data_IF_112804811535
#
_entry.id   IF_112804811535
#
_cell.length_a   1.000
_cell.length_b   1.000
_cell.length_c   1.000
_cell.angle_alpha   90.00
_cell.angle_beta   90.00
_cell.angle_gamma   90.00
#
_symmetry.space_group_name_H-M   'P 1'
#
loop_
_entity.id
_entity.type
_entity.pdbx_description
1 polymer ?
#
# COMPACT_ATOMS: atom_id res chain seq x y z
N UNK A 1 -12.16 -25.56 18.80
CA UNK A 1 -11.96 -24.72 19.28
C UNK A 1 -10.91 -24.17 19.38
N UNK A 2 -10.50 -22.74 18.74
CA UNK A 2 -9.65 -21.57 18.51
C UNK A 2 -8.29 -21.85 19.65
N UNK A 3 -7.39 -22.44 19.16
CA UNK A 3 -6.26 -22.71 19.95
C UNK A 3 -5.46 -21.14 20.09
N UNK A 4 -5.75 -20.50 21.09
CA UNK A 4 -4.97 -18.88 21.00
C UNK A 4 -3.89 -19.37 21.58
N UNK A 5 -2.59 -18.97 21.05
CA UNK A 5 -1.36 -18.72 21.15
C UNK A 5 -0.64 -17.38 22.14
N UNK A 6 -0.30 -17.45 23.05
CA UNK A 6 0.13 -16.17 23.69
C UNK A 6 1.69 -16.15 22.67
N UNK A 7 1.65 -14.45 22.45
CA UNK A 7 2.51 -13.69 22.41
C UNK A 7 4.02 -14.16 22.58
N UNK A 8 4.70 -14.17 22.10
CA UNK A 8 6.29 -14.82 22.33
C UNK A 8 7.03 -16.33 22.37
N UNK A 9 5.46 -17.32 22.22
CA UNK A 9 6.09 -18.71 21.97
C UNK A 9 6.83 -18.33 20.84
N UNK A 10 7.58 -19.49 20.47
CA UNK A 10 7.71 -20.26 18.97
C UNK A 10 6.86 -21.39 18.94
N UNK A 11 6.69 -20.98 17.72
CA UNK A 11 5.22 -21.93 16.91
C UNK A 11 5.58 -22.31 15.49
N UNK A 12 5.10 -23.68 15.04
CA UNK A 12 5.33 -23.95 13.86
C UNK A 12 3.96 -23.89 13.09
N UNK A 13 3.94 -23.14 12.15
CA UNK A 13 2.83 -22.95 11.03
C UNK A 13 2.71 -23.59 10.01
N UNK A 14 1.72 -25.11 9.80
CA UNK A 14 1.51 -25.55 8.69
C UNK A 14 0.18 -24.76 7.95
N UNK A 15 0.86 -24.21 7.01
CA UNK A 15 0.31 -23.49 5.78
C UNK A 15 -0.54 -24.19 4.34
N UNK A 16 -1.45 -24.60 4.28
CA UNK A 16 -2.33 -25.32 3.52
C UNK A 16 -2.19 -24.42 2.05
N UNK A 17 -1.41 -24.17 1.04
CA UNK A 17 -0.86 -24.07 -0.48
C UNK A 17 -1.79 -25.28 -1.48
N UNK A 18 -2.75 -24.16 -2.09
CA UNK A 18 -3.38 -25.22 -3.36
C UNK A 18 -2.49 -25.31 -4.29
N UNK A 19 -2.08 -26.88 -5.03
CA UNK A 19 -1.60 -27.40 -5.73
C UNK A 19 -0.90 -26.31 -7.54
N UNK A 20 -2.37 -25.78 -7.57
CA UNK A 20 -2.67 -25.36 -8.98
C UNK A 20 -2.27 -23.98 -8.82
N UNK A 21 -2.02 -23.41 -7.68
CA UNK A 21 -1.75 -21.67 -7.58
C UNK A 21 -0.39 -21.34 -7.93
N UNK A 22 -0.46 -20.00 -8.08
CA UNK A 22 0.54 -19.04 -8.70
C UNK A 22 1.10 -18.65 -7.41
N UNK A 23 0.69 -18.44 -5.95
CA UNK A 23 0.53 -18.30 -4.58
C UNK A 23 1.88 -19.39 -4.89
N UNK A 24 1.77 -20.80 -4.99
CA UNK A 24 3.08 -21.81 -4.72
C UNK A 24 3.91 -21.30 -5.39
N UNK A 25 4.78 -20.97 -6.18
CA UNK A 25 5.56 -20.49 -6.85
C UNK A 25 6.36 -19.44 -6.38
N UNK A 26 5.40 -18.83 -5.94
CA UNK A 26 5.73 -17.65 -5.43
C UNK A 26 6.56 -17.92 -3.68
N UNK A 27 5.54 -18.35 -2.83
CA UNK A 27 5.88 -18.96 -1.61
C UNK A 27 7.44 -19.52 -1.80
N UNK A 28 7.50 -20.53 -2.91
CA UNK A 28 8.70 -21.25 -2.69
C UNK A 28 9.90 -20.73 -2.80
N UNK A 29 9.60 -19.09 -3.81
CA UNK A 29 10.92 -18.25 -4.09
C UNK A 29 11.20 -17.50 -3.29
N UNK A 30 10.06 -17.08 -2.25
CA UNK A 30 10.32 -16.54 -1.20
C UNK A 30 11.19 -16.97 0.00
N UNK A 31 10.48 -18.22 0.03
CA UNK A 31 11.01 -19.33 1.38
C UNK A 31 12.46 -19.68 1.15
N UNK A 32 13.47 -19.63 -0.64
CA UNK A 32 14.22 -20.27 -0.93
C UNK A 32 15.50 -18.64 -1.02
N UNK A 33 14.95 -17.70 -1.19
CA UNK A 33 15.40 -16.47 -0.93
C UNK A 33 16.38 -16.22 -0.02
N UNK A 34 16.83 -15.14 0.30
CA UNK A 34 17.56 -14.88 1.95
C UNK A 34 16.75 -13.89 2.84
N UNK A 35 15.88 -13.92 2.26
CA UNK A 35 15.11 -12.47 2.65
C UNK A 35 14.23 -12.53 3.47
N UNK A 36 13.67 -12.02 4.91
CA UNK A 36 13.05 -12.11 5.48
C UNK A 36 11.93 -12.38 5.53
N UNK A 37 11.24 -13.51 5.95
CA UNK A 37 9.33 -13.64 6.04
C UNK A 37 8.63 -13.12 7.02
N UNK A 38 7.81 -12.70 6.67
CA UNK A 38 6.91 -12.00 7.85
C UNK A 38 5.52 -12.37 7.73
N UNK A 39 4.77 -12.67 8.23
CA UNK A 39 3.34 -13.22 8.82
C UNK A 39 2.99 -12.65 9.82
N UNK A 40 1.40 -12.30 9.06
CA UNK A 40 0.21 -11.68 9.56
C UNK A 40 -0.83 -12.28 9.67
N UNK A 41 -2.00 -12.02 10.73
CA UNK A 41 -3.24 -12.30 10.98
C UNK A 41 -4.02 -11.17 9.65
N UNK A 42 -4.80 -11.43 9.60
CA UNK A 42 -5.95 -10.82 8.74
C UNK A 42 -7.33 -10.44 9.83
N UNK A 43 -7.67 -9.35 9.79
CA UNK A 43 -8.58 -9.13 10.23
C UNK A 43 -9.89 -9.57 9.67
N UNK A 44 -11.14 -9.91 10.36
CA UNK A 44 -12.25 -10.58 9.40
C UNK A 44 -13.43 -9.93 8.39
N UNK A 45 -12.55 -8.56 8.10
CA UNK A 45 -13.06 -7.87 6.97
C UNK A 45 -11.73 -7.46 5.97
N UNK A 46 -10.80 -7.79 6.27
CA UNK A 46 -9.34 -7.38 5.69
C UNK A 46 -9.61 -8.78 4.17
N UNK A 47 -10.08 -9.39 4.15
CA UNK A 47 -10.29 -10.43 2.94
C UNK A 47 -11.64 -9.51 1.81
N UNK A 48 -11.78 -8.52 1.85
CA UNK A 48 -12.95 -7.90 1.12
C UNK A 48 -12.12 -6.90 0.51
N UNK A 49 -12.61 -6.87 -0.86
CA UNK A 49 -11.40 -5.67 -1.56
C UNK A 49 -12.39 -3.83 -1.96
N UNK A 50 -12.50 -3.46 -1.54
CA UNK A 50 -13.01 -1.82 -1.54
C UNK A 50 -12.04 -0.56 -1.99
N UNK A 51 -12.69 0.18 -2.15
CA UNK A 51 -11.94 1.79 -2.44
C UNK A 51 -11.53 1.97 -1.10
N UNK A 52 -10.06 2.35 -1.20
CA UNK A 52 -9.21 2.60 -0.37
C UNK A 52 -9.02 4.79 -0.50
N UNK A 53 -9.32 5.26 0.97
CA UNK A 53 -8.58 6.82 0.22
C UNK A 53 -7.34 6.64 1.52
N UNK A 54 -6.59 7.15 0.59
CA UNK A 54 -4.75 7.96 0.93
C UNK A 54 -4.30 9.21 1.41
N UNK A 55 -4.44 9.59 2.54
CA UNK A 55 -3.87 10.98 2.36
C UNK A 55 -2.15 10.88 2.28
N UNK A 56 -2.03 11.23 1.15
CA UNK A 56 -0.72 11.86 1.15
C UNK A 56 0.15 12.84 0.71
N UNK A 57 1.64 12.97 0.97
CA UNK A 57 2.15 14.17 0.59
C UNK A 57 3.28 14.04 -0.05
N UNK A 58 3.37 14.59 -1.33
CA UNK A 58 4.68 14.60 -2.26
C UNK A 58 6.17 14.72 -1.75
N UNK A 59 7.14 13.19 -1.54
CA UNK A 59 8.21 14.00 -1.41
C UNK A 59 8.95 14.83 -2.54
N UNK A 60 9.35 15.66 -1.81
CA UNK A 60 10.30 16.60 -2.17
C UNK A 60 11.84 16.12 -1.74
N UNK A 61 12.80 15.73 -2.93
CA UNK A 61 13.96 15.88 -2.79
C UNK A 61 14.64 17.23 -2.69
N UNK A 62 15.49 17.13 -1.26
CA UNK A 62 15.58 18.68 -1.10
C UNK A 62 17.15 19.30 -1.96
N UNK A 63 17.87 18.02 -2.83
CA UNK A 63 18.70 18.12 -3.97
C UNK A 63 17.83 18.78 -5.47
N UNK A 64 17.78 20.55 -5.22
CA UNK A 64 17.90 20.72 -6.47
C UNK A 64 18.19 20.59 -8.15
N UNK A 65 18.71 19.49 -7.83
CA UNK A 65 19.64 18.95 -9.26
C UNK A 65 17.98 17.81 -10.04
N UNK A 66 18.02 17.39 -9.01
CA UNK A 66 17.04 15.94 -9.68
C UNK A 66 15.59 16.58 -9.49
N UNK A 67 14.83 17.32 -10.73
CA UNK A 67 13.34 17.19 -11.08
C UNK A 67 12.95 16.38 -10.01
N UNK A 68 11.68 17.49 -9.11
CA UNK A 68 10.71 16.55 -8.16
C UNK A 68 10.33 15.42 -9.17
N UNK A 69 9.62 14.43 -8.66
CA UNK A 69 8.93 12.79 -9.57
C UNK A 69 8.00 13.63 -9.84
N UNK A 70 7.40 13.90 -10.90
CA UNK A 70 6.30 13.89 -12.24
C UNK A 70 5.58 12.83 -11.70
N UNK A 71 4.52 12.94 -10.71
CA UNK A 71 3.62 12.09 -10.98
C UNK A 71 2.22 12.29 -11.07
N UNK A 72 1.69 12.06 -12.13
CA UNK A 72 0.50 12.24 -12.41
C UNK A 72 -0.57 11.05 -12.21
N UNK A 73 -2.05 11.09 -12.44
CA UNK A 73 -3.39 10.82 -12.04
C UNK A 73 -3.08 9.25 -12.85
N UNK A 74 -3.74 8.10 -12.57
CA UNK A 74 -3.26 7.01 -13.35
C UNK A 74 -2.15 6.18 -13.74
N UNK A 75 -1.10 7.21 -13.34
CA UNK A 75 0.06 6.38 -13.71
C UNK A 75 0.12 5.22 -12.77
N UNK A 76 1.44 4.14 -13.00
CA UNK A 76 1.20 2.83 -11.98
C UNK A 76 2.50 2.81 -11.31
N UNK A 77 2.19 2.78 -9.57
CA UNK A 77 2.85 2.99 -8.76
C UNK A 77 2.38 1.89 -7.99
N UNK A 78 3.53 1.35 -7.00
CA UNK A 78 3.72 0.49 -6.25
C UNK A 78 3.17 0.69 -4.71
N UNK A 79 2.14 0.61 -4.40
CA UNK A 79 1.05 0.97 -3.19
C UNK A 79 2.12 0.02 -2.35
N UNK A 80 2.44 0.28 -0.94
CA UNK A 80 2.10 0.00 0.32
C UNK A 80 1.49 0.38 1.44
N UNK A 81 0.67 -0.54 1.92
CA UNK A 81 -0.31 -0.13 3.25
C UNK A 81 -0.16 -0.51 3.98
N UNK A 82 0.87 -0.30 5.08
CA UNK A 82 1.35 -1.37 6.14
C UNK A 82 1.83 -2.90 5.54
N UNK A 83 1.41 -3.91 5.94
CA UNK A 83 2.14 -5.18 5.88
C UNK A 83 1.68 -5.52 3.78
N UNK A 84 0.63 -4.98 3.19
CA UNK A 84 0.34 -5.24 2.27
C UNK A 84 0.90 -4.58 1.33
N UNK A 85 1.23 -4.78 0.09
CA UNK A 85 1.49 -4.06 -1.17
C UNK A 85 1.10 -4.90 -2.23
N UNK A 86 0.94 -3.72 -3.23
CA UNK A 86 0.40 -3.89 -4.64
C UNK A 86 0.23 -3.21 -5.85
N UNK A 87 0.64 -3.25 -6.89
CA UNK A 87 0.49 -2.26 -7.85
C UNK A 87 -0.95 -1.83 -8.49
N UNK A 88 -0.74 -0.62 -8.48
CA UNK A 88 -2.50 0.32 -8.53
C UNK A 88 -2.08 1.76 -9.52
N UNK A 89 -3.44 2.01 -10.04
CA UNK A 89 -3.35 3.55 -10.94
C UNK A 89 -4.20 4.43 -9.86
N UNK A 90 -3.36 5.08 -9.08
CA UNK A 90 -4.60 5.87 -7.82
C UNK A 90 -5.39 7.08 -9.11
N UNK A 91 -6.25 7.24 -8.48
CA UNK A 91 -6.91 8.92 -8.73
C UNK A 91 -6.54 10.09 -8.07
N UNK A 92 -6.19 10.59 -8.08
CA UNK A 92 -5.86 12.00 -7.44
C UNK A 92 -6.65 13.47 -7.05
N UNK A 93 -6.74 13.12 -5.60
CA UNK A 93 -8.33 14.77 -5.80
C UNK A 93 -7.20 15.62 -4.51
N UNK A 94 -7.91 16.57 -4.27
CA UNK A 94 -8.09 17.74 -3.48
C UNK A 94 -8.10 16.96 -2.09
N UNK A 95 -7.67 17.60 -1.19
CA UNK A 95 -8.46 17.24 0.53
C UNK A 95 -8.77 18.79 0.66
N UNK A 96 -10.07 18.81 0.67
CA UNK A 96 -11.17 19.87 0.74
C UNK A 96 -11.79 19.43 1.68
N UNK A 97 -11.52 20.37 2.95
CA UNK A 97 -12.43 20.11 4.51
C UNK A 97 -13.94 20.46 4.29
N UNK A 98 -15.06 19.86 4.66
CA UNK A 98 -15.90 20.04 4.76
C UNK A 98 -16.78 19.96 3.58
N UNK A 99 -16.29 19.44 2.56
CA UNK A 99 -17.22 19.45 1.35
C UNK A 99 -17.01 17.36 0.98
N UNK A 100 -18.01 17.18 0.70
CA UNK A 100 -18.58 15.63 -0.41
C UNK A 100 -17.99 15.89 -1.78
N UNK A 101 -17.67 16.93 -2.33
CA UNK A 101 -16.87 17.18 -3.51
C UNK A 101 -15.74 17.36 -3.55
N UNK A 102 -14.52 16.68 -3.95
CA UNK A 102 -12.97 16.84 -4.33
C UNK A 102 -12.97 17.26 -5.53
N UNK A 103 -11.77 17.97 -6.00
CA UNK A 103 -11.52 18.26 -7.12
C UNK A 103 -10.36 17.52 -7.66
N UNK A 104 -10.31 16.79 -8.73
CA UNK A 104 -9.34 15.80 -9.45
C UNK A 104 -7.70 16.69 -9.66
N UNK A 105 -7.24 15.81 -9.56
CA UNK A 105 -5.91 16.57 -9.50
C UNK A 105 -5.28 15.19 -10.89
N UNK A 106 -4.88 16.22 -11.94
CA UNK A 106 -4.15 15.30 -13.01
C UNK A 106 -2.16 15.33 -12.97
N UNK A 107 -2.19 16.32 -11.80
CA UNK A 107 -0.09 16.37 -11.41
C UNK A 107 -0.40 16.46 -10.23
N UNK A 108 0.51 15.72 -9.61
CA UNK A 108 0.36 16.10 -7.99
C UNK A 108 1.71 17.10 -7.76
N UNK A 109 1.59 18.39 -6.77
CA UNK A 109 2.53 19.53 -6.68
C UNK A 109 3.22 19.01 -4.96
N UNK A 110 4.57 19.79 -5.60
CA UNK A 110 5.23 19.68 -4.22
C UNK A 110 4.28 20.73 -3.10
N UNK A 111 4.62 20.42 -1.80
CA UNK A 111 3.93 20.73 -0.51
C UNK A 111 2.58 20.95 -0.24
N UNK A 112 1.94 19.75 -1.24
CA UNK A 112 0.56 19.82 -1.14
C UNK A 112 -0.13 18.51 -0.69
N UNK A 113 -0.97 18.34 0.10
CA UNK A 113 -1.79 17.38 0.55
C UNK A 113 -2.33 16.68 -0.35
N UNK A 114 -2.98 15.50 -0.76
CA UNK A 114 -3.54 14.85 -1.59
C UNK A 114 -3.95 13.58 -1.09
N UNK A 115 -5.37 13.51 -1.36
CA UNK A 115 -6.19 12.23 -1.39
C UNK A 115 -5.95 11.31 -2.99
N UNK A 116 -5.24 10.32 -2.38
CA UNK A 116 -5.54 8.88 -3.49
C UNK A 116 -6.91 8.12 -3.50
N UNK A 117 -7.36 7.98 -4.56
CA UNK A 117 -8.45 6.64 -4.41
C UNK A 117 -8.19 5.65 -5.18
N UNK A 118 -7.87 4.50 -4.58
CA UNK A 118 -7.41 3.22 -5.34
C UNK A 118 -7.83 1.77 -4.59
N UNK A 119 -8.34 0.77 -5.73
CA UNK A 119 -9.19 0.30 -5.13
C UNK A 119 -7.97 -1.44 -4.76
N UNK A 120 -8.39 -1.30 -3.63
CA UNK A 120 -7.54 -2.23 -2.93
C UNK A 120 -8.14 -3.42 -1.84
N UNK A 121 -7.46 -4.12 -1.36
CA UNK A 121 -8.04 -4.84 0.06
C UNK A 121 -8.43 -3.77 1.04
N UNK A 122 -9.75 -4.30 1.57
CA UNK A 122 -10.18 -3.46 2.80
C UNK A 122 -9.11 -3.79 4.03
N UNK A 123 -8.33 -2.53 4.86
CA UNK A 123 -7.73 -2.61 5.58
C UNK A 123 -8.31 -1.65 7.15
N UNK A 124 -7.86 -2.45 7.64
CA UNK A 124 -8.00 -1.68 9.10
C UNK A 124 -7.34 -0.28 9.68
N UNK A 125 -7.61 1.13 9.80
CA UNK A 125 -6.57 1.66 9.90
C UNK A 125 -6.52 2.08 11.51
N UNK A 126 -5.40 3.16 11.79
CA UNK A 126 -4.12 3.88 11.23
C UNK A 126 -3.29 2.97 10.55
N UNK A 127 -3.36 2.49 9.47
CA UNK A 127 -2.09 2.08 8.73
C UNK A 127 -1.37 3.34 7.84
N UNK A 128 -0.14 3.13 7.76
CA UNK A 128 1.14 3.96 7.12
C UNK A 128 1.32 3.47 5.91
N UNK A 129 1.01 4.48 5.12
CA UNK A 129 1.19 4.39 2.93
C UNK A 129 2.66 5.27 2.40
N UNK A 130 3.10 4.47 1.80
CA UNK A 130 4.25 4.64 0.79
C UNK A 130 4.38 4.42 -0.49
N UNK A 131 3.88 5.17 -1.49
CA UNK A 131 4.02 5.09 -2.76
C UNK A 131 5.17 5.38 -3.69
N UNK A 132 5.64 4.75 -4.78
CA UNK A 132 7.01 3.88 -5.03
C UNK A 132 6.49 3.48 -6.69
N UNK A 133 7.65 4.33 -7.72
CA UNK A 133 7.51 4.77 -9.15
C UNK A 133 7.95 3.57 -9.08
N UNK A 134 7.57 2.86 -10.38
CA UNK A 134 8.48 1.60 -10.72
C UNK A 134 9.41 1.43 -12.01
N UNK A 135 9.64 2.71 -12.60
CA UNK A 135 10.32 3.20 -13.22
C UNK A 135 10.99 4.26 -13.35
N UNK A 136 12.03 5.03 -12.94
CA UNK A 136 12.99 4.21 -12.14
C UNK A 136 12.78 3.96 -10.61
N UNK A 137 12.71 2.84 -9.75
CA UNK A 137 12.56 2.47 -8.48
C UNK A 137 12.85 3.33 -7.64
N UNK A 138 11.85 4.30 -7.28
CA UNK A 138 12.00 5.32 -6.02
C UNK A 138 10.65 5.37 -5.35
N UNK A 139 10.88 6.05 -4.06
CA UNK A 139 9.66 6.54 -3.06
C UNK A 139 9.19 8.22 -3.47
N UNK A 140 8.12 8.25 -3.94
CA UNK A 140 7.35 9.27 -4.30
C UNK A 140 6.35 9.80 -3.48
N UNK A 141 5.56 9.02 -2.88
CA UNK A 141 4.40 9.92 -1.82
C UNK A 141 4.78 9.01 -0.39
N UNK A 142 4.10 9.73 0.70
CA UNK A 142 4.15 9.12 2.04
C UNK A 142 3.29 9.53 2.58
N UNK A 143 2.49 8.74 3.82
CA UNK A 143 1.08 9.65 4.34
C UNK A 143 0.79 8.25 4.89
N UNK A 144 -0.92 8.40 4.95
CA UNK A 144 -1.44 7.44 5.72
C UNK A 144 -3.24 6.94 5.27
N UNK A 145 -3.36 5.53 5.67
CA UNK A 145 -4.55 5.52 5.32
C UNK A 145 -6.09 6.07 5.96
N UNK A 146 -6.87 6.81 5.39
CA UNK A 146 -7.70 7.31 5.55
C UNK A 146 -9.16 6.82 6.09
N UNK A 147 -9.39 5.96 4.88
CA UNK A 147 -10.59 5.27 4.93
C UNK A 147 -10.37 3.97 3.73
N UNK A 148 -11.05 2.75 4.14
CA UNK A 148 -10.80 1.45 3.54
C UNK A 148 -11.99 0.63 3.56
#
# INVERSE_FOLDING_TARGET
PEKLIQAGAFVELEVVVPQNSCVRSSLLHMLSSKAPVVLCSLHRMENRRTVMQLGLDLLCTADDTQSSPVVRSKDTLRVQVGFVRFDARPIFSEDAAGSDKFKFERFLHPGRHTVASVFGPALMGPAPVLMFMLSPASLALTGALRSA
#
